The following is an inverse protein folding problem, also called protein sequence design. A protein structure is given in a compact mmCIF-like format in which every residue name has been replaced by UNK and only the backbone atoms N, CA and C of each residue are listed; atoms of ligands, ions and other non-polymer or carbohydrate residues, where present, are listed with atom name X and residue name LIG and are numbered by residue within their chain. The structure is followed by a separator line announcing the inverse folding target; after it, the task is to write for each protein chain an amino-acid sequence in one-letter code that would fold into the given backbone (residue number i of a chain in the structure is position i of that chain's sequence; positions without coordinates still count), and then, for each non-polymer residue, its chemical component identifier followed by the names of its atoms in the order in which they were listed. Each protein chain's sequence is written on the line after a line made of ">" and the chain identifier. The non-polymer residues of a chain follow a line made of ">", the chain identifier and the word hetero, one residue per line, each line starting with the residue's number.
data_IF_338798196079
#
_entry.id   IF_338798196079
#
_cell.length_a   1.000
_cell.length_b   1.000
_cell.length_c   1.000
_cell.angle_alpha   90.00
_cell.angle_beta   90.00
_cell.angle_gamma   90.00
#
_symmetry.space_group_name_H-M   'P 1'
#
loop_
_entity.id
_entity.type
_entity.pdbx_description
1 polymer ?
#
# COMPACT_ATOMS: atom_id res chain seq x y z
N UNK A 1 10.97 -8.03 15.18
CA UNK A 1 11.62 -9.84 14.41
C UNK A 1 11.55 -9.18 12.80
N UNK A 2 11.76 -9.38 11.80
CA UNK A 2 11.74 -9.75 10.43
C UNK A 2 10.41 -10.42 10.51
N UNK A 3 9.53 -9.81 9.22
CA UNK A 3 7.97 -9.66 9.17
C UNK A 3 8.04 -10.30 7.74
N UNK A 4 7.22 -11.54 7.16
CA UNK A 4 7.10 -11.43 5.76
C UNK A 4 5.29 -10.73 5.45
N UNK A 5 5.14 -9.34 4.94
CA UNK A 5 4.12 -8.87 4.31
C UNK A 5 3.57 -9.28 3.02
N UNK A 6 2.27 -9.63 3.46
CA UNK A 6 1.49 -9.92 1.90
C UNK A 6 0.10 -8.77 1.75
N UNK A 7 0.51 -8.18 0.43
CA UNK A 7 -0.50 -6.76 -0.08
C UNK A 7 -1.89 -7.25 0.05
N UNK A 8 -2.89 -6.10 0.38
CA UNK A 8 -4.20 -6.71 0.72
C UNK A 8 -4.75 -6.35 -0.78
N UNK A 9 -5.59 -6.84 -1.74
CA UNK A 9 -5.99 -6.66 -2.91
C UNK A 9 -7.79 -5.44 -2.82
N UNK A 10 -7.60 -5.60 -1.48
CA UNK A 10 -9.26 -4.78 -1.12
C UNK A 10 -8.91 -3.40 -0.86
N UNK A 11 -7.68 -2.62 -1.18
CA UNK A 11 -6.87 -1.61 -0.51
C UNK A 11 -6.06 -1.19 -1.73
N UNK A 12 -5.81 -2.35 -2.78
CA UNK A 12 -4.70 -1.59 -3.75
C UNK A 12 -5.84 -0.73 -4.69
N UNK A 13 -5.01 0.13 -4.89
CA UNK A 13 -5.41 1.37 -6.29
C UNK A 13 -5.72 0.50 -7.26
N UNK A 14 -6.90 0.60 -8.43
CA UNK A 14 -7.11 0.04 -9.40
C UNK A 14 -5.95 -0.03 -10.75
N UNK A 15 -5.42 0.37 -10.87
CA UNK A 15 -3.52 0.59 -11.59
C UNK A 15 -3.00 -0.08 -10.84
N UNK A 16 -2.93 -0.78 -9.64
CA UNK A 16 -1.61 -1.44 -9.32
C UNK A 16 -1.78 -3.09 -9.50
N UNK A 17 -1.14 -3.65 -10.08
CA UNK A 17 -1.15 -5.09 -10.38
C UNK A 17 -0.08 -5.90 -9.07
N UNK A 18 -0.68 -6.48 -8.59
CA UNK A 18 -0.29 -7.17 -7.48
C UNK A 18 0.05 -8.93 -8.03
N UNK A 19 1.16 -9.58 -7.70
CA UNK A 19 1.80 -10.90 -7.79
C UNK A 19 0.37 -11.69 -7.13
N UNK A 20 0.60 -13.06 -7.19
CA UNK A 20 -0.51 -14.03 -7.14
C UNK A 20 -0.27 -14.30 -5.75
N UNK A 21 1.27 -14.23 -5.15
CA UNK A 21 1.90 -14.24 -3.80
C UNK A 21 1.45 -13.03 -2.85
N UNK A 22 1.00 -12.05 -3.60
CA UNK A 22 1.03 -10.85 -2.97
C UNK A 22 2.06 -10.04 -2.33
N UNK A 23 3.03 -10.35 -3.15
CA UNK A 23 4.64 -10.23 -2.25
C UNK A 23 5.18 -9.03 -3.26
N UNK A 24 4.95 -8.80 -4.73
CA UNK A 24 5.13 -7.72 -5.04
C UNK A 24 4.31 -6.81 -5.92
N UNK A 25 4.50 -5.47 -6.62
CA UNK A 25 3.35 -4.63 -6.87
C UNK A 25 3.72 -3.56 -8.05
N UNK A 26 3.94 -3.78 -9.04
CA UNK A 26 3.49 -2.81 -9.95
C UNK A 26 2.71 -1.54 -10.43
N UNK A 27 2.92 -0.82 -10.96
CA UNK A 27 1.83 -0.21 -11.53
C UNK A 27 1.73 -0.09 -12.85
N UNK A 28 0.16 -0.19 -13.40
CA UNK A 28 0.01 -0.69 -14.71
C UNK A 28 -1.18 0.45 -15.32
N UNK A 29 -0.66 0.74 -16.64
CA UNK A 29 -1.12 2.07 -17.39
C UNK A 29 -2.62 1.61 -17.47
N UNK A 30 -3.07 0.07 -17.57
CA UNK A 30 -4.52 0.20 -17.84
C UNK A 30 -5.09 0.06 -16.22
N UNK A 31 -5.99 0.91 -16.04
CA UNK A 31 -7.08 0.69 -14.93
C UNK A 31 -7.81 -0.60 -15.47
N UNK A 32 -7.75 -1.54 -14.04
CA UNK A 32 -8.40 -2.69 -14.07
C UNK A 32 -10.03 -2.36 -13.17
N UNK A 33 -11.05 -3.30 -14.45
CA UNK A 33 -11.79 -2.97 -13.83
C UNK A 33 -12.46 -3.98 -12.86
N UNK A 34 -12.17 -3.44 -11.54
CA UNK A 34 -12.35 -4.18 -10.42
C UNK A 34 -13.44 -3.15 -9.49
N UNK A 35 -14.86 -3.92 -8.91
CA UNK A 35 -15.52 -3.13 -8.08
C UNK A 35 -14.80 -1.79 -6.97
N UNK A 36 -15.41 -0.93 -7.09
CA UNK A 36 -15.02 -0.05 -5.54
C UNK A 36 -15.39 -0.80 -4.43
N UNK A 37 -14.61 -0.49 -3.56
CA UNK A 37 -14.54 -1.29 -2.04
C UNK A 37 -14.01 0.05 -1.09
N UNK A 38 -14.49 -0.12 0.38
CA UNK A 38 -14.33 0.87 0.82
C UNK A 38 -13.24 1.53 1.75
N UNK A 39 -12.19 0.15 1.98
CA UNK A 39 -10.58 0.26 1.98
C UNK A 39 -9.79 0.67 1.14
N UNK A 40 -10.40 0.27 -0.29
CA UNK A 40 -9.57 0.89 -1.64
C UNK A 40 -9.01 2.32 -2.05
N UNK A 41 -7.87 2.58 -1.90
CA UNK A 41 -7.50 3.51 -2.40
C UNK A 41 -8.03 4.23 -4.04
N UNK A 42 -8.42 5.14 -4.22
CA UNK A 42 -9.23 5.36 -5.47
C UNK A 42 -9.08 6.34 -6.49
N UNK A 43 -7.83 6.64 -5.90
CA UNK A 43 -6.85 8.10 -6.35
C UNK A 43 -5.78 7.83 -6.44
N UNK A 44 -4.75 7.70 -4.95
CA UNK A 44 -3.12 7.32 -4.37
C UNK A 44 -3.36 5.92 -5.09
N UNK A 45 -1.56 5.86 -5.83
CA UNK A 45 -1.41 5.09 -5.92
C UNK A 45 -0.56 4.05 -4.64
N UNK A 46 -1.47 3.68 -3.87
CA UNK A 46 -1.44 2.62 -2.98
C UNK A 46 -1.78 1.83 -2.89
N UNK A 47 -1.57 0.77 -1.60
CA UNK A 47 -1.58 -0.93 -1.54
C UNK A 47 -1.37 -0.87 0.12
N UNK A 48 -1.93 -1.14 1.18
CA UNK A 48 -1.36 -2.04 2.63
C UNK A 48 -1.46 -3.28 2.70
N UNK A 49 -0.41 -3.49 3.48
CA UNK A 49 -0.08 -4.76 4.06
C UNK A 49 -2.10 -5.45 4.38
N UNK A 50 -1.81 -6.78 4.55
CA UNK A 50 -3.32 -7.24 5.15
C UNK A 50 -2.83 -7.04 6.66
N UNK A 51 -2.05 -7.32 7.25
CA UNK A 51 -1.89 -7.45 8.36
C UNK A 51 -1.60 -6.35 9.03
N UNK A 52 -1.92 -5.54 10.47
CA UNK A 52 -1.57 -4.46 10.68
C UNK A 52 -0.65 -4.53 12.27
N UNK A 53 0.53 -3.96 12.90
CA UNK A 53 0.85 -4.18 14.03
C UNK A 53 0.25 -3.43 15.61
N UNK A 54 -0.12 -3.70 15.95
CA UNK A 54 -0.89 -2.91 17.23
C UNK A 54 0.75 -2.67 18.69
N UNK A 55 1.84 -3.34 18.54
CA UNK A 55 2.86 -3.14 19.49
C UNK A 55 3.77 -4.00 19.16
N UNK A 56 5.57 -4.14 19.83
CA UNK A 56 6.46 -4.39 19.39
C UNK A 56 7.13 -3.79 18.57
N UNK A 57 8.09 -4.78 17.98
CA UNK A 57 9.47 -4.30 16.80
C UNK A 57 9.12 -4.83 15.67
N UNK A 58 9.30 -4.57 14.56
CA UNK A 58 9.24 -5.12 13.22
C UNK A 58 9.60 -4.81 12.48
N UNK A 59 10.16 -5.44 11.49
CA UNK A 59 11.35 -5.22 10.02
C UNK A 59 10.59 -5.88 8.73
N UNK A 60 11.20 -5.50 7.61
CA UNK A 60 10.62 -6.25 6.66
C UNK A 60 11.52 -5.64 5.29
N UNK A 61 11.81 -5.76 4.57
CA UNK A 61 12.74 -5.29 3.58
C UNK A 61 11.80 -5.88 2.33
N UNK A 62 12.18 -4.55 1.21
CA UNK A 62 11.44 -4.06 -0.15
C UNK A 62 12.37 -3.81 -0.81
N UNK A 63 12.49 -4.59 -2.36
CA UNK A 63 13.31 -4.75 -3.15
C UNK A 63 12.86 -3.24 -4.29
N UNK A 64 13.39 -2.44 -4.43
CA UNK A 64 13.05 -1.41 -5.50
C UNK A 64 13.63 -1.14 -7.01
N UNK A 65 12.75 -1.20 -8.00
CA UNK A 65 13.11 -1.13 -8.99
C UNK A 65 13.65 0.30 -8.89
N UNK A 66 14.74 0.14 -10.06
CA UNK A 66 15.27 2.20 -9.66
C UNK A 66 14.77 2.44 -11.27
N UNK A 67 14.40 3.67 -11.21
CA UNK A 67 14.04 5.00 -12.07
C UNK A 67 12.50 5.08 -12.44
N UNK A 68 12.08 4.03 -11.07
CA UNK A 68 10.65 4.27 -10.56
C UNK A 68 9.83 5.45 -10.00
N UNK A 69 9.51 6.16 -9.46
CA UNK A 69 8.59 6.91 -7.81
C UNK A 69 8.15 5.70 -7.40
N UNK A 70 8.65 5.70 -5.78
CA UNK A 70 8.28 4.85 -5.08
C UNK A 70 8.06 5.63 -3.55
N UNK A 71 7.42 4.89 -2.85
CA UNK A 71 7.28 5.59 -1.40
C UNK A 71 6.87 4.34 -0.39
N UNK A 72 7.68 3.88 0.81
CA UNK A 72 7.36 2.93 1.56
C UNK A 72 7.09 3.70 3.06
N UNK A 73 6.11 2.76 3.62
CA UNK A 73 6.37 3.23 5.30
C UNK A 73 5.02 2.36 5.85
N UNK A 74 4.42 3.09 6.55
CA UNK A 74 3.67 2.57 7.78
C UNK A 74 2.67 3.58 7.99
N UNK A 75 1.12 3.45 7.79
CA UNK A 75 -0.32 3.99 7.77
C UNK A 75 -0.76 3.36 9.10
N UNK A 76 -1.60 4.38 9.51
CA UNK A 76 -2.99 4.39 10.66
C UNK A 76 -3.16 3.42 9.71
N UNK A 77 -4.50 2.02 10.21
CA UNK A 77 -5.30 1.48 9.97
C UNK A 77 -6.50 2.41 9.17
N UNK A 78 -6.76 3.46 9.90
CA UNK A 78 -7.81 4.77 10.00
C UNK A 78 -7.73 5.47 8.96
N UNK A 79 -6.50 5.29 8.26
CA UNK A 79 -6.12 6.32 7.14
C UNK A 79 -7.43 6.35 5.92
N UNK A 80 -7.45 7.83 5.52
CA UNK A 80 -8.33 8.07 4.70
C UNK A 80 -7.80 7.36 3.26
N UNK A 81 -9.20 6.70 2.41
CA UNK A 81 -8.80 5.32 1.44
C UNK A 81 -9.62 6.66 -0.11
N UNK A 82 -9.92 7.80 0.66
CA UNK A 82 -10.83 8.77 -0.91
C UNK A 82 -10.31 9.37 -1.55
N UNK A 83 -10.08 10.04 -2.51
CA UNK A 83 -9.30 10.90 -2.94
C UNK A 83 -7.90 10.65 -2.54
N UNK A 84 -7.33 12.30 -3.21
CA UNK A 84 -5.56 12.68 -2.76
C UNK A 84 -5.26 12.21 -1.14
N UNK A 85 -4.74 10.95 -1.11
CA UNK A 85 -4.07 11.23 0.47
C UNK A 85 -2.77 12.29 0.96
N UNK A 86 -2.56 13.03 1.99
CA UNK A 86 -1.67 13.42 2.14
C UNK A 86 -0.67 13.11 2.96
N UNK A 87 1.11 12.46 2.64
CA UNK A 87 1.99 11.58 3.42
C UNK A 87 2.28 12.65 4.19
N UNK A 88 1.80 12.57 5.36
CA UNK A 88 2.03 13.20 6.76
C UNK A 88 1.99 12.70 7.96
N UNK A 89 2.43 12.69 9.43
CA UNK A 89 2.39 12.03 10.24
C UNK A 89 0.90 12.70 10.77
N UNK A 90 0.38 14.10 10.50
CA UNK A 90 -1.22 14.08 10.98
C UNK A 90 -2.28 13.64 10.22
N UNK A 91 -1.89 13.14 9.40
CA UNK A 91 -2.68 12.30 8.70
C UNK A 91 -2.61 10.33 8.71
N UNK A 92 -1.74 10.43 9.67
CA UNK A 92 -1.42 8.91 10.21
C UNK A 92 -0.81 8.03 8.82
N UNK A 93 0.31 8.68 8.32
CA UNK A 93 1.42 8.11 6.96
C UNK A 93 2.38 8.36 7.97
N UNK A 94 3.55 7.67 7.44
CA UNK A 94 5.11 7.51 7.98
C UNK A 94 5.29 7.41 6.61
N UNK A 95 6.47 7.48 5.77
CA UNK A 95 6.92 7.26 4.18
C UNK A 95 7.84 8.04 4.35
N UNK A 96 8.70 7.24 3.20
CA UNK A 96 9.92 7.76 2.41
C UNK A 96 9.83 7.49 0.77
#
# INVERSE_FOLDING_TARGET
>A
SAVSLTLDPDTAHPRLALSEDGKCVRWDDARRSIPDHPKRFDSSRCVLAREGFTCGRHYWEVQVCQGSAWALGVAKASVARKGRVSVRPERGIWAV
#
